data_IF_053294705217
#
_entry.id   IF_053294705217
#
_cell.length_a   1.000
_cell.length_b   1.000
_cell.length_c   1.000
_cell.angle_alpha   90.00
_cell.angle_beta   90.00
_cell.angle_gamma   90.00
#
_symmetry.space_group_name_H-M   'P 1'
#
loop_
_entity.id
_entity.type
_entity.pdbx_description
1 polymer ?
#
# COMPACT_ATOMS: atom_id res chain seq x y z
N UNK A 1 -0.94 4.17 16.56
CA UNK A 1 -2.24 4.06 16.17
C UNK A 1 -1.87 3.18 14.28
N UNK A 2 -1.20 3.63 13.81
CA UNK A 2 -0.50 3.45 12.41
C UNK A 2 -0.15 2.18 12.56
N UNK A 3 0.68 1.63 13.21
CA UNK A 3 1.76 0.68 13.47
C UNK A 3 0.73 -1.02 14.07
N UNK A 4 -0.21 -0.45 14.81
CA UNK A 4 -1.52 -0.85 15.14
C UNK A 4 -2.08 -1.95 14.17
N UNK A 5 -2.81 -0.76 13.57
CA UNK A 5 -3.49 -1.06 12.55
C UNK A 5 -2.70 -1.82 11.15
N UNK A 6 -1.62 -1.72 10.93
CA UNK A 6 -0.95 -2.41 10.01
C UNK A 6 -0.11 -4.03 10.69
N UNK A 7 -0.13 -4.21 12.07
CA UNK A 7 0.11 -5.50 12.36
C UNK A 7 -1.16 -6.48 12.25
N UNK A 8 -2.66 -5.73 12.49
CA UNK A 8 -3.68 -6.57 12.05
C UNK A 8 -3.36 -6.87 10.68
N UNK A 9 -2.91 -6.63 9.65
CA UNK A 9 -3.32 -6.98 8.57
C UNK A 9 -2.46 -8.08 7.84
N UNK A 10 -1.58 -8.56 9.21
CA UNK A 10 -0.63 -9.95 8.57
C UNK A 10 -1.71 -11.22 8.36
N UNK A 11 -1.20 -12.26 7.28
CA UNK A 11 -1.96 -12.74 6.62
C UNK A 11 -3.35 -12.82 6.08
N UNK A 12 -3.52 -11.41 5.55
CA UNK A 12 -5.13 -10.82 5.11
C UNK A 12 -4.74 -10.63 4.04
N UNK A 13 -3.67 -10.21 3.63
CA UNK A 13 -3.05 -10.12 1.98
C UNK A 13 -3.30 -11.68 0.83
N UNK A 14 -3.63 -11.26 -0.23
CA UNK A 14 -3.65 -12.40 -0.95
C UNK A 14 -2.01 -12.70 -1.43
N UNK A 15 -1.64 -13.66 -2.46
CA UNK A 15 -0.35 -13.55 -2.72
C UNK A 15 -0.12 -13.43 -3.92
N UNK A 16 -1.31 -12.48 -4.85
CA UNK A 16 -1.08 -12.00 -6.18
C UNK A 16 -0.72 -10.39 -5.94
N UNK A 17 0.23 -9.69 -5.82
CA UNK A 17 0.86 -8.30 -5.45
C UNK A 17 0.99 -7.68 -6.74
N UNK A 18 -0.21 -6.18 -6.96
CA UNK A 18 0.58 -5.46 -7.92
C UNK A 18 0.97 -4.09 -7.01
N UNK A 19 2.29 -3.88 -7.88
CA UNK A 19 3.46 -2.97 -7.42
C UNK A 19 3.63 -1.87 -8.27
N UNK A 20 3.39 -0.77 -8.05
CA UNK A 20 3.84 0.45 -8.28
C UNK A 20 4.23 1.65 -7.70
N UNK A 21 5.32 3.12 -7.99
CA UNK A 21 5.47 3.81 -7.88
C UNK A 21 4.53 5.19 -7.92
N UNK A 22 4.24 5.89 -7.13
CA UNK A 22 3.55 7.55 -7.48
C UNK A 22 4.81 8.36 -6.60
N UNK A 23 5.04 9.65 -7.64
CA UNK A 23 5.65 10.68 -7.12
C UNK A 23 5.13 11.38 -6.31
N UNK A 24 5.68 11.62 -5.14
CA UNK A 24 5.85 13.01 -3.95
C UNK A 24 6.64 13.84 -3.93
N UNK A 25 6.20 15.00 -3.55
CA UNK A 25 6.91 16.58 -3.26
C UNK A 25 7.78 16.40 -1.62
N UNK A 26 8.76 16.79 -1.28
CA UNK A 26 9.50 16.72 0.01
C UNK A 26 10.03 17.64 0.04
N UNK A 27 10.28 18.93 0.61
CA UNK A 27 11.37 19.77 0.86
C UNK A 27 11.56 20.25 -1.24
N UNK A 28 10.27 20.31 -1.90
CA UNK A 28 10.46 20.57 -3.27
C UNK A 28 10.67 19.71 -4.21
N UNK A 29 11.44 18.45 -3.52
CA UNK A 29 12.29 17.46 -4.30
C UNK A 29 11.75 16.34 -4.83
N UNK A 30 11.36 15.88 -5.58
CA UNK A 30 10.46 14.63 -6.00
C UNK A 30 11.30 13.25 -5.04
N UNK A 31 10.44 12.66 -4.29
CA UNK A 31 10.31 11.20 -3.96
C UNK A 31 9.72 10.35 -4.35
N UNK A 32 9.66 9.05 -4.15
CA UNK A 32 9.16 8.17 -4.93
C UNK A 32 7.74 7.42 -3.81
N UNK A 33 6.64 7.13 -3.82
CA UNK A 33 5.86 6.47 -2.82
C UNK A 33 5.92 5.28 -3.47
N UNK A 34 6.36 4.01 -3.52
CA UNK A 34 5.94 2.44 -2.93
C UNK A 34 5.02 2.50 -2.87
N UNK A 35 3.68 1.25 -3.51
CA UNK A 35 3.17 1.03 -3.13
C UNK A 35 2.68 -0.77 -3.69
N UNK A 36 1.97 -1.37 -3.00
CA UNK A 36 1.71 -2.75 -3.79
C UNK A 36 0.13 -3.21 -2.49
N UNK A 37 -0.74 -3.72 -3.76
CA UNK A 37 -2.40 -4.03 -3.40
C UNK A 37 -2.11 -5.58 -3.68
N UNK A 38 -3.33 -6.20 -3.03
CA UNK A 38 -3.21 -7.54 -3.74
C UNK A 38 -4.76 -7.44 -4.63
N UNK A 39 -4.98 -8.79 -5.34
CA UNK A 39 -5.27 -8.96 -6.09
C UNK A 39 -7.06 -8.08 -5.95
N UNK A 40 -7.16 -8.23 -4.70
CA UNK A 40 -8.84 -7.63 -4.23
C UNK A 40 -9.20 -6.10 -4.16
N UNK A 41 -7.64 -5.65 -3.95
CA UNK A 41 -7.22 -4.19 -4.40
C UNK A 41 -6.79 -4.06 -2.31
N UNK A 42 -6.45 -5.11 -1.68
CA UNK A 42 -6.28 -4.51 -0.07
C UNK A 42 -4.69 -4.27 -0.26
N UNK A 43 -4.89 -3.48 0.72
CA UNK A 43 -3.19 -2.78 0.91
C UNK A 43 -2.12 -4.08 1.78
N UNK A 44 -1.26 -4.03 0.77
CA UNK A 44 -0.08 -5.10 0.86
C UNK A 44 0.97 -4.35 1.66
N UNK A 45 1.31 -2.81 0.97
CA UNK A 45 2.21 -2.19 2.05
C UNK A 45 2.50 -0.93 1.39
N UNK A 46 2.87 -0.07 2.00
CA UNK A 46 3.35 1.24 1.24
C UNK A 46 5.11 1.49 1.99
N UNK A 47 5.58 2.42 1.18
CA UNK A 47 6.96 2.76 1.44
C UNK A 47 7.35 4.36 0.76
N UNK A 48 7.69 5.54 1.90
CA UNK A 48 8.69 6.08 0.82
C UNK A 48 10.06 6.06 0.53
N UNK A 49 10.65 6.66 -0.70
CA UNK A 49 11.86 6.49 -0.62
C UNK A 49 12.30 7.92 -1.56
N UNK A 50 13.78 8.44 -1.34
CA UNK A 50 14.05 9.25 -1.97
C UNK A 50 14.76 9.01 -3.10
N UNK A 51 15.21 7.84 -3.65
CA UNK A 51 15.18 6.80 -4.95
C UNK A 51 14.12 5.72 -5.50
N UNK A 52 14.18 6.29 -7.17
CA UNK A 52 13.75 5.33 -7.46
C UNK A 52 14.74 4.30 -7.99
N UNK A 53 15.41 3.37 -7.36
CA UNK A 53 16.33 2.44 -7.21
C UNK A 53 16.43 0.89 -7.17
N UNK A 54 16.77 -0.06 -7.49
CA UNK A 54 17.04 -2.06 -7.08
C UNK A 54 17.23 -1.77 -5.45
N UNK A 55 17.94 -0.91 -5.20
CA UNK A 55 17.82 -1.28 -3.75
C UNK A 55 16.84 -0.26 -2.59
N UNK A 56 15.89 0.53 -2.90
CA UNK A 56 14.67 0.92 -2.78
C UNK A 56 13.46 -0.49 -3.10
N UNK A 57 13.93 -1.06 -4.34
CA UNK A 57 12.85 -1.75 -4.16
C UNK A 57 12.94 -3.45 -3.09
N UNK A 58 14.02 -3.23 -3.09
CA UNK A 58 14.17 -4.35 -2.43
C UNK A 58 13.82 -4.33 -0.81
N UNK A 59 14.07 -2.86 -0.05
CA UNK A 59 13.81 -2.85 0.90
C UNK A 59 12.22 -2.96 1.15
N UNK A 60 11.18 -2.25 -0.02
CA UNK A 60 10.26 -2.61 -0.20
C UNK A 60 9.94 -3.31 0.17
N UNK A 61 10.16 -4.41 -0.69
CA UNK A 61 9.76 -6.03 -0.49
C UNK A 61 9.66 -6.88 0.42
N UNK A 62 10.82 -6.28 0.95
CA UNK A 62 11.41 -7.04 2.61
C UNK A 62 10.65 -6.47 3.43
N UNK A 63 10.31 -5.30 3.77
CA UNK A 63 9.21 -4.32 4.29
C UNK A 63 7.41 -5.28 4.22
N UNK A 64 7.18 -5.29 3.12
CA UNK A 64 5.96 -5.89 2.72
C UNK A 64 5.87 -7.08 3.23
N UNK A 65 6.83 -8.13 3.03
CA UNK A 65 7.09 -9.94 3.41
C UNK A 65 6.74 -9.49 4.79
N UNK A 66 7.63 -8.50 5.74
CA UNK A 66 7.49 -8.41 7.38
C UNK A 66 5.91 -8.22 7.93
N UNK A 67 5.12 -7.25 6.66
CA UNK A 67 3.98 -7.13 7.14
C UNK A 67 2.85 -8.03 7.05
N UNK A 68 3.02 -8.53 5.88
CA UNK A 68 1.79 -9.34 5.70
C UNK A 68 2.05 -11.10 5.86
N UNK A 69 3.57 -11.31 6.50
CA UNK A 69 3.89 -12.39 6.69
C UNK A 69 4.42 -13.51 5.93
N UNK A 70 4.00 -13.39 4.55
CA UNK A 70 4.59 -14.33 3.56
C UNK A 70 4.71 -13.61 2.28
N UNK A 71 5.69 -14.23 1.44
CA UNK A 71 5.79 -13.77 0.07
C UNK A 71 4.92 -14.02 -1.07
N UNK A 72 4.54 -13.27 -1.77
CA UNK A 72 4.00 -13.38 -2.99
C UNK A 72 4.38 -14.46 -4.02
N UNK A 73 3.10 -15.49 -4.45
CA UNK A 73 3.10 -16.46 -5.77
C UNK A 73 3.42 -15.40 -7.34
N UNK A 74 3.06 -14.23 -7.28
CA UNK A 74 3.22 -13.12 -8.25
C UNK A 74 3.05 -12.23 -8.07
N UNK A 75 4.41 -11.41 -8.41
CA UNK A 75 3.77 -9.92 -8.80
C UNK A 75 3.90 -8.97 -9.92
N UNK A 76 2.95 -8.32 -10.57
CA UNK A 76 3.01 -7.61 -11.41
C UNK A 76 3.42 -6.00 -11.19
N UNK A 77 4.38 -5.50 -12.45
CA UNK A 77 4.51 -4.50 -12.17
C UNK A 77 4.41 -3.28 -13.27
N UNK A 78 4.90 -2.33 -13.65
CA UNK A 78 4.94 -1.18 -14.70
C UNK A 78 6.25 -1.81 -15.86
N UNK A 79 7.02 -2.62 -15.07
CA UNK A 79 8.12 -3.16 -16.07
C UNK A 79 9.61 -2.24 -15.66
N UNK A 80 9.97 -1.22 -14.87
CA UNK A 80 10.56 -0.69 -14.38
C UNK A 80 11.96 -1.45 -13.84
N UNK A 81 13.31 -1.23 -14.69
CA UNK A 81 14.40 -2.02 -14.84
C UNK A 81 14.52 -2.58 -13.23
N UNK A 82 14.49 -1.84 -11.79
CA UNK A 82 14.60 -1.83 -11.04
C UNK A 82 14.35 -3.26 -10.02
N UNK A 83 13.05 -4.10 -10.63
CA UNK A 83 12.12 -4.79 -10.09
C UNK A 83 12.31 -6.44 -10.84
N UNK A 84 12.79 -6.90 -11.54
CA UNK A 84 13.17 -8.15 -11.90
C UNK A 84 13.99 -9.04 -11.47
N UNK A 85 15.50 -7.87 -10.82
CA UNK A 85 16.67 -8.67 -10.11
C UNK A 85 15.84 -7.88 -8.45
N UNK A 86 15.56 -7.38 -8.06
CA UNK A 86 14.82 -7.06 -6.69
C UNK A 86 13.99 -7.92 -6.20
N UNK A 87 13.10 -8.58 -7.29
CA UNK A 87 12.01 -9.69 -7.04
C UNK A 87 12.82 -10.92 -6.39
N UNK A 88 13.62 -10.81 -7.77
CA UNK A 88 14.35 -12.50 -7.53
C UNK A 88 15.19 -12.62 -6.69
N UNK A 89 15.86 -11.48 -5.97
CA UNK A 89 16.94 -11.51 -5.30
C UNK A 89 16.20 -11.62 -3.62
N UNK A 90 15.05 -10.95 -3.79
CA UNK A 90 14.15 -10.63 -2.37
C UNK A 90 12.95 -11.70 -1.78
N UNK A 91 12.27 -11.99 -2.75
CA UNK A 91 10.99 -12.71 -3.15
C UNK A 91 11.04 -14.11 -3.01
N UNK A 92 12.23 -14.52 -3.98
CA UNK A 92 13.06 -15.69 -4.53
C UNK A 92 12.89 -15.78 -6.08
N UNK A 93 13.46 -17.18 -6.82
CA UNK A 93 13.28 -17.09 -7.85
C UNK A 93 11.74 -18.56 -8.44
N UNK A 94 11.36 -18.64 -7.53
CA UNK A 94 9.75 -19.22 -7.71
C UNK A 94 8.66 -18.14 -8.09
N UNK A 95 9.01 -17.10 -7.69
CA UNK A 95 7.76 -15.97 -7.72
C UNK A 95 8.02 -15.46 -9.22
N UNK A 96 6.18 -15.34 -9.56
CA UNK A 96 5.82 -15.29 -10.80
C UNK A 96 6.09 -13.45 -11.33
N UNK A 97 7.01 -12.70 -11.70
CA UNK A 97 7.18 -11.47 -12.45
C UNK A 97 6.51 -11.30 -13.30
N UNK A 98 5.30 -10.61 -13.25
CA UNK A 98 4.48 -9.94 -14.69
C UNK A 98 4.96 -8.62 -15.05
N UNK A 99 5.20 -7.70 -16.03
CA UNK A 99 5.08 -6.76 -16.46
C UNK A 99 3.24 -6.42 -17.45
N UNK A 100 2.72 -5.79 -16.96
CA UNK A 100 1.88 -5.09 -17.56
C UNK A 100 1.61 -4.20 -17.35
N UNK A 101 1.48 -3.01 -17.82
CA UNK A 101 1.36 -1.47 -17.62
C UNK A 101 -0.38 -1.36 -17.80
N UNK A 102 -1.25 -1.99 -18.17
CA UNK A 102 -2.46 -1.99 -18.05
C UNK A 102 -3.50 -2.38 -16.88
N UNK A 103 -2.87 -2.90 -16.33
CA UNK A 103 -3.65 -3.85 -15.35
C UNK A 103 -3.22 -2.84 -13.73
N UNK A 104 -2.68 -1.92 -13.99
CA UNK A 104 -2.19 -1.24 -12.83
C UNK A 104 -3.44 0.04 -12.63
N UNK A 105 -3.99 -0.20 -13.69
CA UNK A 105 -5.25 1.24 -13.62
C UNK A 105 -6.07 0.81 -11.64
N UNK A 106 -5.64 -0.34 -11.03
CA UNK A 106 -6.64 -0.29 -9.69
C UNK A 106 -5.37 0.39 -8.56
N UNK A 107 -4.36 0.00 -9.29
CA UNK A 107 -3.14 1.17 -8.46
C UNK A 107 -3.37 3.00 -8.56
N UNK A 108 -3.73 3.04 -10.04
CA UNK A 108 -3.59 4.39 -10.42
C UNK A 108 -4.87 4.62 -9.32
N UNK A 109 -5.84 4.49 -9.07
CA UNK A 109 -7.20 4.60 -8.62
C UNK A 109 -6.94 4.67 -7.22
N UNK A 110 -5.65 3.98 -6.57
CA UNK A 110 -5.39 4.12 -5.28
C UNK A 110 -4.26 4.90 -4.75
N UNK A 111 -3.43 5.85 -5.49
CA UNK A 111 -2.76 6.76 -5.64
C UNK A 111 -3.23 7.48 -6.03
N UNK A 112 -4.58 8.26 -6.91
CA UNK A 112 -5.28 9.16 -6.74
C UNK A 112 -5.64 9.43 -5.47
N UNK A 113 -6.42 8.20 -4.77
CA UNK A 113 -7.09 8.70 -3.14
C UNK A 113 -5.85 9.46 -2.43
N UNK A 114 -4.73 8.87 -2.29
CA UNK A 114 -3.58 9.81 -1.73
C UNK A 114 -3.29 11.33 -1.75
N UNK A 115 -2.98 11.29 -3.55
CA UNK A 115 -3.04 12.23 -4.35
C UNK A 115 -3.60 13.73 -3.92
N UNK A 116 -4.60 13.36 -3.93
CA UNK A 116 -6.47 14.21 -3.34
C UNK A 116 -6.36 14.73 -2.63
N UNK A 117 -5.47 13.96 -1.13
CA UNK A 117 -5.04 14.56 0.12
C UNK A 117 -3.60 15.34 0.19
N UNK A 118 -3.01 14.88 -0.31
CA UNK A 118 -1.38 15.65 -0.48
C UNK A 118 -1.34 17.05 -1.16
N UNK A 119 -2.48 16.70 -2.09
CA UNK A 119 -1.65 18.05 -2.85
C UNK A 119 -2.44 19.42 -2.51
N UNK A 120 -3.33 19.69 -1.66
CA UNK A 120 -3.58 20.97 -1.05
C UNK A 120 -2.88 21.53 -0.12
N UNK A 121 -1.86 19.76 0.39
CA UNK A 121 -0.34 20.64 1.56
C UNK A 121 0.64 21.04 0.78
N UNK A 122 0.65 20.94 -0.51
CA UNK A 122 1.97 21.67 -1.48
C UNK A 122 3.29 20.74 -1.12
N UNK A 123 3.02 19.71 -0.14
CA UNK A 123 4.29 18.60 0.00
C UNK A 123 4.82 18.62 1.36
N UNK A 124 5.65 18.11 1.62
CA UNK A 124 6.05 17.35 2.74
C UNK A 124 7.46 18.29 3.21
N UNK A 125 7.35 18.47 4.50
CA UNK A 125 8.40 19.52 4.84
C UNK A 125 9.77 18.05 5.54
N UNK A 126 9.07 16.99 4.87
CA UNK A 126 10.53 15.83 5.63
C UNK A 126 10.13 14.64 4.91
N UNK A 127 11.16 13.68 4.49
CA UNK A 127 10.94 12.43 4.26
C UNK A 127 10.18 11.27 5.41
N UNK A 128 10.18 11.54 6.69
CA UNK A 128 10.27 11.24 8.06
C UNK A 128 8.47 11.68 7.94
N UNK A 129 8.08 13.25 7.32
CA UNK A 129 6.69 13.05 8.08
C UNK A 129 5.87 12.93 6.44
N UNK A 130 6.41 12.73 5.75
CA UNK A 130 5.83 11.86 4.33
C UNK A 130 5.48 10.47 4.34
N UNK A 131 6.79 9.67 5.19
CA UNK A 131 6.21 8.49 5.49
C UNK A 131 5.21 8.56 6.48
N UNK A 132 5.48 9.36 7.22
CA UNK A 132 4.19 8.75 8.92
C UNK A 132 2.73 9.06 7.68
N UNK A 133 2.60 10.60 7.08
CA UNK A 133 1.46 10.47 6.06
C UNK A 133 1.22 9.59 5.41
N UNK A 134 1.14 9.11 4.88
CA UNK A 134 1.72 7.74 3.44
C UNK A 134 0.99 6.59 4.33
N UNK A 135 1.76 6.45 5.44
CA UNK A 135 1.02 4.97 6.16
C UNK A 135 0.21 5.05 7.00
N UNK A 136 0.01 6.27 7.63
CA UNK A 136 -1.34 6.64 8.46
C UNK A 136 -2.52 6.80 7.51
N UNK A 137 -2.48 7.55 6.56
CA UNK A 137 -3.54 7.44 5.27
C UNK A 137 -3.81 5.91 5.19
N UNK A 138 -2.56 5.35 4.44
CA UNK A 138 -3.26 3.84 4.09
C UNK A 138 -3.43 3.03 4.93
N UNK A 139 -3.25 2.89 6.36
CA UNK A 139 -3.44 2.05 6.92
C UNK A 139 -4.82 2.42 7.42
N UNK A 140 -5.47 3.62 7.63
CA UNK A 140 -6.56 4.20 7.97
C UNK A 140 -7.83 3.92 6.97
N UNK A 141 -7.33 4.21 6.01
CA UNK A 141 -8.30 3.48 4.60
C UNK A 141 -8.75 2.26 4.34
N UNK A 142 -7.41 1.28 4.67
CA UNK A 142 -7.33 0.30 4.70
C UNK A 142 -8.25 -0.48 6.04
N UNK A 143 -8.39 -0.13 6.66
CA UNK A 143 -8.66 -0.32 8.36
C UNK A 143 -10.86 -0.17 7.65
N UNK A 144 -11.03 1.19 7.05
CA UNK A 144 -12.16 1.37 6.73
C UNK A 144 -12.78 0.80 5.33
N UNK A 145 -11.88 0.31 4.52
CA UNK A 145 -12.44 -0.18 3.23
C UNK A 145 -13.29 -1.83 3.71
N UNK A 146 -14.40 -1.81 3.21
CA UNK A 146 -15.18 -2.94 3.06
C UNK A 146 -14.93 -3.68 2.12
N UNK A 147 -14.28 -4.83 2.62
CA UNK A 147 -14.03 -6.09 1.33
C UNK A 147 -15.29 -7.19 0.53
N UNK A 148 -15.48 -6.48 -0.50
CA UNK A 148 -16.15 -6.64 -0.98
C UNK A 148 -15.53 -7.74 -2.68
N UNK A 149 -15.83 -8.65 -2.58
CA UNK A 149 -15.02 -9.66 -3.87
C UNK A 149 -15.44 -9.27 -4.82
N UNK A 150 -14.88 -9.12 -6.05
CA UNK A 150 -15.95 -8.62 -7.58
C UNK A 150 -17.13 -8.97 -7.63
N UNK A 151 -17.43 -9.83 -7.49
CA UNK A 151 -18.60 -10.72 -7.42
C UNK A 151 -20.19 -9.87 -6.30
N UNK A 152 -19.53 -9.78 -5.39
CA UNK A 152 -20.39 -9.48 -4.23
C UNK A 152 -20.84 -7.71 -4.18
N UNK A 153 -22.11 -7.48 -4.61
CA UNK A 153 -22.20 -6.43 -3.99
C UNK A 153 -22.76 -6.42 -2.76
N UNK A 154 -22.29 -5.00 -1.77
CA UNK A 154 -21.86 -5.24 -0.28
C UNK A 154 -23.34 -3.99 -0.32
N UNK A 155 -24.23 -4.13 0.41
CA UNK A 155 -25.80 -2.93 0.68
C UNK A 155 -25.01 -1.58 1.41
N UNK A 156 -25.40 -0.65 1.02
CA UNK A 156 -25.27 0.49 2.11
C UNK A 156 -25.31 0.37 3.33
N UNK A 157 -26.17 0.10 3.90
CA UNK A 157 -26.67 -0.42 5.29
C UNK A 157 -25.82 -1.03 5.45
N UNK A 158 -25.15 -2.70 5.03
CA UNK A 158 -23.98 -3.06 5.50
C UNK A 158 -22.53 -2.63 5.58
N UNK A 159 -22.74 -1.39 4.39
CA UNK A 159 -21.40 -0.74 4.67
C UNK A 159 -21.34 0.29 5.88
N UNK A 160 -22.35 0.64 6.06
CA UNK A 160 -22.65 2.17 6.88
C UNK A 160 -22.66 1.51 8.59
N UNK A 161 -23.25 0.23 8.90
CA UNK A 161 -22.67 -0.87 9.86
C UNK A 161 -21.39 -0.72 10.01
N UNK A 162 -20.63 -1.55 8.92
CA UNK A 162 -19.24 -2.06 9.13
C UNK A 162 -18.19 -0.87 9.45
N UNK A 163 -18.96 0.54 9.01
CA UNK A 163 -18.21 1.89 8.92
C UNK A 163 -17.76 2.43 10.70
N UNK A 164 -19.60 2.10 11.06
CA UNK A 164 -19.86 2.38 12.32
C UNK A 164 -18.95 1.37 13.41
N UNK A 165 -19.35 0.48 13.19
CA UNK A 165 -18.41 -0.64 14.46
C UNK A 165 -16.99 -0.37 14.26
N UNK A 166 -15.99 0.11 13.38
CA UNK A 166 -14.88 0.31 12.79
C UNK A 166 -14.27 1.67 13.30
N UNK A 167 -15.32 2.82 13.48
CA UNK A 167 -15.35 3.56 13.93
C UNK A 167 -15.15 3.78 15.73
N UNK A 168 -15.84 2.71 16.05
CA UNK A 168 -15.82 2.46 17.75
C UNK A 168 -14.23 2.06 17.93
N UNK A 169 -13.76 0.87 17.18
CA UNK A 169 -12.65 0.05 17.21
C UNK A 169 -11.72 1.27 17.20
N UNK A 170 -11.53 2.11 16.10
CA UNK A 170 -10.61 2.99 16.23
C UNK A 170 -10.41 4.02 17.53
N UNK A 171 -11.40 5.11 17.58
CA UNK A 171 -11.45 5.53 18.87
C UNK A 171 -11.36 4.70 19.79
N UNK A 172 -11.29 3.54 20.51
CA UNK A 172 -10.79 2.78 21.08
C UNK A 172 -9.51 2.48 21.61
N UNK A 173 -8.74 2.34 20.28
CA UNK A 173 -7.65 2.20 20.04
C UNK A 173 -6.50 3.40 20.05
N UNK A 174 -7.14 4.89 19.81
CA UNK A 174 -6.83 6.36 20.39
C UNK A 174 -6.76 6.78 21.89
N UNK A 175 -7.91 5.88 22.18
CA UNK A 175 -8.10 6.51 23.58
C UNK A 175 -7.01 6.03 24.74
N UNK A 176 -6.19 4.87 24.18
CA UNK A 176 -5.38 3.67 25.08
C UNK A 176 -4.18 4.15 24.53
N UNK A 177 -3.86 4.69 23.57
CA UNK A 177 -2.58 5.30 23.05
C UNK A 177 -1.85 6.40 23.53
#
# INVERSE_FOLDING_TARGET
MADQLRARRRGQADRSWYVDETYINVKGKWCYLYRAIDRDGNLVDSMVSEKRDMEAARRFFKQAVAVVGHAPERVTTDGHDSYPRAIRETLGSDVLHRTNRSLNNRLEQDHRGIKQRYYPMRGFGSVASASRFCRTFDEVRQFFRVRATMKQQVSLATQREAFRHRLEALKAMVLVA
#
